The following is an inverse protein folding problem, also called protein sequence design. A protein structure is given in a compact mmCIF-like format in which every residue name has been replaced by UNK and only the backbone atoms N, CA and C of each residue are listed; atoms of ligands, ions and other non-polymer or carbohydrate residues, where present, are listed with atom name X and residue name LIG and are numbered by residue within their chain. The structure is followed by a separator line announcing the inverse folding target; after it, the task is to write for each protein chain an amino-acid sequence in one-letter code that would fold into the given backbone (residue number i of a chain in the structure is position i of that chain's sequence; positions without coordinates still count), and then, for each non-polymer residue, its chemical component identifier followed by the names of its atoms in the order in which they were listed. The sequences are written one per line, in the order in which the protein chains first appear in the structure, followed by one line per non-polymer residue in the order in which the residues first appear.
data_IF_520755097533
#
_entry.id   IF_520755097533
#
_cell.length_a   1.000
_cell.length_b   1.000
_cell.length_c   1.000
_cell.angle_alpha   90.00
_cell.angle_beta   90.00
_cell.angle_gamma   90.00
#
_symmetry.space_group_name_H-M   'P 1'
#
loop_
_entity.id
_entity.type
_entity.pdbx_description
1 polymer ?
#
# COMPACT_ATOMS: atom_id res chain seq x y z
N UNK A 1 18.63 -5.88 -22.33
CA UNK A 1 17.74 -5.04 -21.52
C UNK A 1 16.32 -4.66 -21.26
N UNK A 2 16.00 -3.49 -22.54
CA UNK A 2 14.92 -3.04 -22.44
C UNK A 2 13.38 -4.08 -22.47
N UNK A 3 14.10 -5.25 -23.01
CA UNK A 3 12.88 -6.23 -22.96
C UNK A 3 13.03 -6.96 -21.44
N UNK A 4 13.81 -6.88 -20.19
CA UNK A 4 14.14 -7.44 -19.21
C UNK A 4 13.55 -6.51 -18.08
N UNK A 5 13.71 -4.86 -18.55
CA UNK A 5 13.23 -3.97 -17.72
C UNK A 5 11.59 -4.33 -17.72
N UNK A 6 11.06 -4.44 -19.19
CA UNK A 6 9.74 -4.66 -19.23
C UNK A 6 9.02 -5.84 -18.78
N UNK A 7 9.65 -7.29 -18.60
CA UNK A 7 9.50 -8.45 -17.97
C UNK A 7 9.61 -8.12 -16.14
N UNK A 8 10.48 -7.39 -15.48
CA UNK A 8 10.46 -7.06 -14.03
C UNK A 8 9.13 -6.27 -13.95
N UNK A 9 9.00 -5.41 -14.70
CA UNK A 9 7.42 -4.35 -14.56
C UNK A 9 6.54 -5.22 -14.34
N UNK A 10 6.55 -6.11 -15.35
CA UNK A 10 5.32 -6.98 -16.01
C UNK A 10 4.95 -7.53 -14.54
N UNK A 11 5.79 -8.32 -13.94
CA UNK A 11 5.91 -9.45 -12.62
C UNK A 11 5.77 -8.62 -11.68
N UNK A 12 6.15 -7.05 -11.30
CA UNK A 12 6.36 -6.44 -9.63
C UNK A 12 4.65 -6.09 -10.12
N UNK A 13 3.84 -6.08 -11.28
CA UNK A 13 2.73 -5.14 -11.89
C UNK A 13 1.48 -6.06 -11.01
N UNK A 14 1.46 -7.26 -11.00
CA UNK A 14 1.42 -8.60 -10.53
C UNK A 14 1.07 -8.75 -8.75
N UNK A 15 2.77 -8.23 -8.82
CA UNK A 15 3.08 -8.43 -7.28
C UNK A 15 1.53 -7.32 -6.50
N UNK A 16 2.29 -5.78 -7.11
CA UNK A 16 1.33 -4.45 -6.69
C UNK A 16 -0.16 -4.87 -6.41
N UNK A 17 -0.77 -5.79 -7.69
CA UNK A 17 -2.29 -5.76 -7.65
C UNK A 17 -2.54 -6.55 -6.48
N UNK A 18 -1.47 -8.16 -5.91
CA UNK A 18 -1.83 -8.68 -4.74
C UNK A 18 -1.40 -8.35 -3.49
N UNK A 19 -0.51 -7.23 -3.27
CA UNK A 19 -0.89 -6.15 -2.19
C UNK A 19 -2.61 -5.35 -2.26
N UNK A 20 -2.69 -4.84 -3.43
CA UNK A 20 -3.49 -3.70 -3.23
C UNK A 20 -4.63 -4.62 -2.81
N UNK A 21 -5.34 -5.73 -3.28
CA UNK A 21 -6.53 -6.61 -2.66
C UNK A 21 -6.41 -7.07 -1.58
N UNK A 22 -5.16 -7.25 -1.05
CA UNK A 22 -4.94 -7.55 0.22
C UNK A 22 -5.27 -6.09 1.23
N UNK A 23 -4.37 -4.92 0.90
CA UNK A 23 -5.24 -3.88 1.24
C UNK A 23 -6.56 -3.04 1.46
N UNK A 24 -7.04 -3.44 0.42
CA UNK A 24 -8.50 -3.34 -0.15
C UNK A 24 -9.14 -4.00 1.48
N UNK A 25 -8.95 -5.56 1.35
CA UNK A 25 -9.46 -6.43 2.27
C UNK A 25 -9.03 -5.91 3.73
N UNK A 26 -8.28 -5.44 4.03
CA UNK A 26 -8.20 -4.67 5.66
C UNK A 26 -9.08 -4.03 5.36
N UNK A 27 -8.89 -2.90 4.94
CA UNK A 27 -10.18 -1.40 4.42
C UNK A 27 -11.04 -2.17 5.03
N UNK A 28 -12.04 -2.86 4.39
CA UNK A 28 -13.22 -4.04 4.52
C UNK A 28 -13.37 -4.49 5.68
N UNK A 29 -12.21 -5.05 6.40
CA UNK A 29 -12.29 -5.51 7.93
C UNK A 29 -12.45 -4.49 8.64
N UNK A 30 -11.57 -2.89 8.33
CA UNK A 30 -11.68 -2.14 9.39
C UNK A 30 -13.44 -1.46 9.23
N UNK A 31 -13.67 -1.06 7.87
CA UNK A 31 -15.30 -0.34 8.00
C UNK A 31 -16.24 -1.44 8.76
N UNK A 32 -16.13 -2.66 8.51
CA UNK A 32 -17.32 -3.79 9.62
C UNK A 32 -16.78 -4.04 10.70
N UNK A 33 -15.81 -3.74 11.12
CA UNK A 33 -15.53 -4.10 12.77
C UNK A 33 -14.70 -2.86 13.88
N UNK A 34 -14.14 -1.79 13.18
CA UNK A 34 -14.21 -0.78 14.22
C UNK A 34 -14.89 0.05 15.16
N UNK A 35 -16.50 -0.39 14.63
CA UNK A 35 -17.68 -0.11 15.76
C UNK A 35 -18.30 -1.32 16.41
N UNK A 36 -17.39 -2.62 16.72
CA UNK A 36 -17.62 -3.36 16.67
C UNK A 36 -17.19 -3.75 18.48
N UNK A 37 -18.01 -3.99 19.89
CA UNK A 37 -17.52 -4.37 21.17
C UNK A 37 -16.74 -5.49 21.32
N UNK A 38 -16.67 -6.53 20.24
CA UNK A 38 -15.68 -7.43 19.89
C UNK A 38 -14.14 -7.20 20.09
N UNK A 39 -13.72 -6.94 21.26
CA UNK A 39 -12.52 -6.54 21.61
C UNK A 39 -11.90 -7.75 21.50
N UNK A 40 -11.92 -8.56 20.93
CA UNK A 40 -11.12 -10.10 20.79
C UNK A 40 -10.73 -9.84 19.30
N UNK A 41 -11.77 -9.69 18.29
CA UNK A 41 -12.19 -9.82 16.62
C UNK A 41 -11.36 -7.98 16.22
N UNK A 42 -11.55 -7.08 17.27
CA UNK A 42 -10.84 -5.81 16.51
C UNK A 42 -9.02 -6.20 16.70
N UNK A 43 -8.26 -6.46 18.31
CA UNK A 43 -7.57 -7.14 18.10
C UNK A 43 -6.60 -7.67 17.00
N UNK A 44 -7.37 -8.75 16.77
CA UNK A 44 -7.12 -9.58 15.92
C UNK A 44 -6.94 -8.95 14.48
N UNK A 45 -7.86 -7.93 14.25
CA UNK A 45 -7.76 -7.83 12.55
C UNK A 45 -6.46 -6.34 12.91
N UNK A 46 -6.47 -5.63 13.84
CA UNK A 46 -5.22 -4.86 13.88
C UNK A 46 -3.99 -5.17 14.32
N UNK A 47 -4.10 -6.62 14.61
CA UNK A 47 -2.66 -7.61 14.47
C UNK A 47 -2.38 -7.61 12.85
N UNK A 48 -3.04 -8.43 12.15
CA UNK A 48 -3.48 -8.40 10.87
C UNK A 48 -3.30 -7.54 9.76
N UNK A 49 -3.94 -6.28 10.46
CA UNK A 49 -3.18 -4.86 9.18
C UNK A 49 -1.46 -4.72 9.79
N UNK A 50 -1.34 -4.48 10.97
CA UNK A 50 0.11 -4.07 11.23
C UNK A 50 1.57 -5.42 10.09
N UNK A 51 1.21 -6.87 10.25
CA UNK A 51 1.75 -7.68 9.25
C UNK A 51 1.58 -7.52 7.71
N UNK A 52 0.82 -6.83 7.15
CA UNK A 52 1.14 -6.43 5.86
C UNK A 52 1.88 -5.37 5.27
N UNK A 53 2.11 -4.47 6.44
CA UNK A 53 3.31 -3.34 6.09
C UNK A 53 4.16 -4.19 5.25
N UNK A 54 5.26 -4.29 6.42
CA UNK A 54 6.22 -5.21 6.05
C UNK A 54 6.48 -5.75 4.60
N UNK A 55 5.26 -6.88 4.11
CA UNK A 55 5.31 -6.99 2.61
C UNK A 55 5.40 -6.03 1.40
N UNK A 56 4.76 -5.28 1.88
CA UNK A 56 4.42 -4.04 0.84
C UNK A 56 5.82 -3.47 0.70
N UNK A 57 6.61 -3.05 1.48
CA UNK A 57 7.87 -2.27 1.91
C UNK A 57 8.98 -3.53 1.22
N UNK A 58 8.63 -4.63 1.52
CA UNK A 58 9.61 -5.35 0.62
C UNK A 58 9.87 -5.67 -0.72
N UNK A 59 7.91 -5.43 -0.99
CA UNK A 59 8.12 -5.73 -3.00
C UNK A 59 8.53 -4.25 -3.23
N UNK A 60 8.56 -3.07 -2.66
CA UNK A 60 9.33 -1.77 -3.20
C UNK A 60 10.50 -1.79 -3.41
N UNK A 61 11.39 -2.36 -1.98
CA UNK A 61 13.01 -2.35 -2.33
C UNK A 61 13.21 -3.70 -3.48
N UNK A 62 12.17 -4.76 -3.81
CA UNK A 62 13.14 -5.54 -4.47
C UNK A 62 12.29 -5.61 -5.94
N UNK A 63 11.47 -4.38 -6.42
CA UNK A 63 11.63 -3.58 -8.07
C UNK A 63 12.93 -2.90 -8.27
N UNK A 64 13.20 -1.89 -7.24
CA UNK A 64 14.65 -1.67 -7.04
C UNK A 64 15.79 -1.89 -7.43
N UNK A 65 15.81 -3.21 -6.37
CA UNK A 65 17.14 -3.92 -6.39
C UNK A 65 17.02 -4.93 -7.69
N UNK A 66 15.70 -5.53 -8.36
CA UNK A 66 15.67 -6.24 -9.60
C UNK A 66 16.03 -5.26 -10.80
N UNK A 67 15.27 -4.12 -11.08
CA UNK A 67 15.58 -2.92 -11.62
C UNK A 67 17.27 -2.50 -11.61
N UNK A 68 17.72 -2.78 -10.63
CA UNK A 68 19.26 -2.73 -10.57
C UNK A 68 20.27 -3.61 -11.17
N UNK A 69 19.79 -4.55 -10.79
CA UNK A 69 20.25 -5.69 -11.72
C UNK A 69 20.33 -5.75 -12.95
N UNK A 70 19.34 -5.74 -13.42
CA UNK A 70 18.80 -5.71 -15.17
C UNK A 70 19.87 -5.02 -15.60
N UNK A 71 19.71 -3.40 -15.36
CA UNK A 71 21.21 -2.72 -15.53
C UNK A 71 22.30 -2.90 -15.18
N UNK A 72 22.68 -3.45 -14.93
CA UNK A 72 24.39 -3.74 -14.71
C UNK A 72 25.28 -2.47 -13.86
N UNK A 73 24.10 -1.87 -13.33
CA UNK A 73 24.68 -0.31 -12.77
C UNK A 73 24.93 -0.53 -10.91
N UNK A 74 26.02 -0.19 -10.61
CA UNK A 74 26.81 0.24 -9.64
C UNK A 74 26.25 1.30 -8.83
N UNK A 75 26.06 2.10 -9.97
CA UNK A 75 25.51 3.55 -8.96
C UNK A 75 23.90 3.88 -9.85
N UNK A 76 23.58 2.53 -10.03
CA UNK A 76 21.99 2.44 -10.16
C UNK A 76 21.11 3.54 -10.71
N UNK A 77 21.10 4.65 -11.18
CA UNK A 77 19.88 5.27 -11.59
C UNK A 77 20.20 5.82 -13.26
N UNK A 78 21.50 5.97 -13.59
CA UNK A 78 21.49 6.13 -15.33
C UNK A 78 20.94 5.71 -16.52
N UNK A 79 20.95 4.17 -16.00
CA UNK A 79 21.05 3.36 -17.35
C UNK A 79 19.54 2.99 -17.42
N UNK A 80 18.62 2.89 -16.74
CA UNK A 80 17.19 2.60 -16.53
C UNK A 80 16.49 4.29 -16.70
N UNK A 81 16.81 5.18 -15.99
CA UNK A 81 16.28 6.32 -16.61
C UNK A 81 16.18 6.99 -17.81
N UNK A 82 16.99 6.15 -18.99
CA UNK A 82 17.34 6.18 -19.90
C UNK A 82 15.65 5.65 -21.05
N UNK A 83 15.63 4.31 -20.03
CA UNK A 83 14.29 3.53 -20.67
C UNK A 83 13.37 3.98 -21.11
N UNK A 84 12.42 3.89 -22.28
CA UNK A 84 11.02 3.94 -22.31
C UNK A 84 10.53 3.68 -21.22
N UNK A 85 10.52 2.62 -20.31
CA UNK A 85 9.56 1.93 -19.07
C UNK A 85 9.94 2.69 -18.24
N UNK A 86 10.55 3.62 -17.72
CA UNK A 86 11.51 4.57 -16.45
C UNK A 86 10.02 5.17 -15.73
N UNK A 87 9.07 5.62 -17.08
CA UNK A 87 7.79 6.41 -16.04
C UNK A 87 7.35 5.20 -15.59
N UNK A 88 7.38 3.99 -16.19
CA UNK A 88 5.98 2.59 -15.35
C UNK A 88 7.08 2.48 -14.12
N UNK A 89 7.92 2.91 -14.24
CA UNK A 89 9.21 2.29 -12.93
C UNK A 89 8.78 3.29 -12.11
N UNK A 90 8.78 4.52 -11.84
CA UNK A 90 8.27 5.41 -11.32
C UNK A 90 7.38 5.77 -10.86
N UNK A 91 6.21 4.84 -11.86
CA UNK A 91 4.52 4.85 -11.33
C UNK A 91 4.39 3.80 -10.28
N UNK A 92 4.93 2.79 -10.61
CA UNK A 92 5.05 1.49 -10.13
C UNK A 92 5.61 1.72 -8.40
N UNK A 93 7.11 2.32 -7.96
CA UNK A 93 7.54 2.95 -6.77
C UNK A 93 6.60 3.65 -6.01
N UNK A 94 6.17 4.82 -7.07
CA UNK A 94 5.17 5.52 -6.16
C UNK A 94 3.81 5.04 -5.84
N UNK A 95 3.49 4.10 -6.26
CA UNK A 95 1.96 3.17 -6.57
C UNK A 95 2.64 2.89 -5.20
N UNK A 96 3.82 1.80 -4.52
CA UNK A 96 3.86 1.05 -3.71
C UNK A 96 3.95 1.68 -2.17
N UNK A 97 4.95 3.19 -2.46
CA UNK A 97 4.93 3.69 -1.41
C UNK A 97 3.47 4.50 -1.14
N UNK A 98 2.39 4.47 -2.10
CA UNK A 98 0.99 5.05 -1.45
C UNK A 98 0.33 3.90 -0.89
N UNK A 99 1.05 2.75 -1.44
CA UNK A 99 -0.09 1.74 0.01
C UNK A 99 0.63 1.40 1.23
N UNK A 100 1.66 1.95 1.13
CA UNK A 100 2.55 1.66 2.39
C UNK A 100 2.35 3.04 3.56
N UNK A 101 1.91 3.81 2.78
CA UNK A 101 1.39 4.91 3.93
C UNK A 101 -0.27 4.24 4.31
N UNK A 102 -0.97 3.86 3.34
CA UNK A 102 -2.39 3.73 3.47
C UNK A 102 -2.74 3.06 4.72
N UNK A 103 -1.69 1.45 4.55
CA UNK A 103 -1.71 0.55 5.56
C UNK A 103 -0.63 0.99 6.63
N UNK A 104 0.00 2.14 6.94
CA UNK A 104 0.39 2.68 8.16
C UNK A 104 -0.84 3.76 8.52
N UNK A 105 -1.50 4.45 7.79
CA UNK A 105 -2.88 4.96 8.45
C UNK A 105 -3.95 4.22 9.26
N UNK A 106 -3.64 2.85 8.25
CA UNK A 106 -4.73 1.85 8.67
C UNK A 106 -4.55 1.06 9.91
N UNK A 107 -3.05 1.24 10.14
CA UNK A 107 -2.45 0.59 11.42
C UNK A 107 -2.65 1.33 12.69
N UNK A 108 -2.26 2.61 12.73
CA UNK A 108 -2.38 3.76 13.39
C UNK A 108 -4.07 3.71 13.79
N UNK A 109 -5.01 3.25 12.85
CA UNK A 109 -6.41 3.98 13.39
C UNK A 109 -6.51 2.80 14.34
N UNK A 110 -5.82 1.19 13.73
CA UNK A 110 -6.36 0.51 14.61
C UNK A 110 -6.07 -0.23 16.22
N UNK A 111 -4.77 0.38 15.81
CA UNK A 111 -4.12 1.02 17.71
C UNK A 111 -4.46 1.78 18.63
N UNK A 112 -5.09 3.09 17.58
CA UNK A 112 -5.94 4.17 18.35
C UNK A 112 -7.43 3.22 18.75
N UNK A 113 -8.03 2.53 18.11
CA UNK A 113 -9.19 1.84 18.04
C UNK A 113 -8.64 0.65 19.00
N UNK A 114 -7.98 0.22 19.33
CA UNK A 114 -7.66 -0.76 19.95
C UNK A 114 -7.78 -0.40 21.63
N UNK A 115 -7.26 0.40 21.97
CA UNK A 115 -6.61 1.08 23.12
C UNK A 115 -8.24 1.42 23.63
N UNK A 116 -9.47 1.64 23.37
CA UNK A 116 -10.51 1.39 24.17
C UNK A 116 -11.24 0.16 23.76
N UNK A 117 -11.64 -0.17 24.93
CA UNK A 117 -12.73 -1.69 25.13
C UNK A 117 -13.77 -1.43 24.32
N UNK A 118 -14.56 0.07 24.43
CA UNK A 118 -15.31 0.05 23.83
C UNK A 118 -15.27 1.63 23.09
N UNK A 119 -14.67 0.91 21.44
CA UNK A 119 -14.56 2.01 20.17
C UNK A 119 -15.76 3.33 19.86
N UNK A 120 -16.98 3.05 21.09
CA UNK A 120 -17.92 3.80 20.29
C UNK A 120 -17.76 5.27 20.82
N UNK A 121 -17.18 5.10 22.01
CA UNK A 121 -17.18 6.45 23.32
C UNK A 121 -16.33 7.33 22.65
N UNK A 122 -15.59 7.46 21.64
CA UNK A 122 -14.56 8.04 21.39
C UNK A 122 -14.00 7.87 19.64
N UNK A 123 -15.13 7.69 18.92
CA UNK A 123 -14.72 7.12 17.25
C UNK A 123 -14.46 8.43 16.47
N UNK A 124 -13.92 9.60 17.17
CA UNK A 124 -12.42 10.76 16.51
C UNK A 124 -11.38 10.36 16.46
N UNK A 125 -11.08 9.79 17.93
CA UNK A 125 -9.86 9.32 18.11
C UNK A 125 -8.93 8.34 17.52
N UNK A 126 -9.79 7.36 16.81
CA UNK A 126 -9.42 6.50 16.07
C UNK A 126 -9.48 6.65 14.60
N UNK A 127 -10.98 7.63 14.25
CA UNK A 127 -11.62 7.40 12.59
C UNK A 127 -10.07 8.38 12.01
N UNK A 128 -9.91 9.36 12.64
CA UNK A 128 -9.15 10.65 12.52
C UNK A 128 -7.84 10.69 11.71
N UNK A 129 -6.98 9.10 11.75
CA UNK A 129 -5.82 8.22 11.75
C UNK A 129 -6.15 8.29 10.14
N UNK A 130 -7.63 7.33 9.69
CA UNK A 130 -7.47 6.68 7.93
C UNK A 130 -8.89 7.88 7.34
N UNK A 131 -8.23 9.21 7.17
CA UNK A 131 -8.97 10.04 6.57
C UNK A 131 -10.06 9.46 4.97
N UNK A 132 -11.26 9.92 5.05
CA UNK A 132 -11.60 9.28 4.04
C UNK A 132 -12.52 10.31 2.67
N UNK A 133 -12.18 9.97 2.19
CA UNK A 133 -13.13 11.49 0.68
C UNK A 133 -14.85 11.23 0.97
N UNK A 134 -15.02 12.84 0.84
CA UNK A 134 -16.49 12.43 0.57
C UNK A 134 -16.90 12.31 -0.68
N UNK A 135 -16.20 12.16 -1.13
CA UNK A 135 -16.80 12.29 -3.06
C UNK A 135 -16.70 10.64 -3.54
N UNK A 136 -16.03 9.59 -2.83
CA UNK A 136 -16.02 8.50 -3.07
C UNK A 136 -16.12 7.35 -2.31
N UNK A 137 -16.07 7.96 -0.76
CA UNK A 137 -16.41 7.11 0.28
C UNK A 137 -15.29 5.97 0.66
N UNK A 138 -13.98 6.41 0.22
CA UNK A 138 -12.89 5.94 0.68
C UNK A 138 -12.17 6.41 1.14
N UNK A 139 -10.66 5.28 1.49
CA UNK A 139 -9.40 6.33 2.33
C UNK A 139 -9.10 7.57 1.17
N UNK A 140 -8.33 8.34 1.60
CA UNK A 140 -7.78 9.53 0.53
C UNK A 140 -6.72 8.77 0.04
N UNK A 141 -6.10 8.19 1.15
CA UNK A 141 -4.68 7.80 0.19
C UNK A 141 -4.99 6.54 -0.28
N UNK A 142 -6.11 5.37 -0.36
CA UNK A 142 -6.27 4.40 -1.58
C UNK A 142 -6.72 5.44 -2.43
N UNK A 143 -7.26 6.24 -2.71
CA UNK A 143 -7.94 6.70 -4.22
C UNK A 143 -6.68 7.26 -4.63
N UNK A 144 -5.54 7.66 -3.95
CA UNK A 144 -3.96 8.33 -4.22
C UNK A 144 -3.98 6.93 -4.61
N UNK A 145 -3.48 5.81 -4.68
CA UNK A 145 -3.11 4.80 -4.89
C UNK A 145 -3.34 4.22 -6.15
N UNK A 146 -4.68 4.04 -6.21
CA UNK A 146 -5.93 3.52 -7.01
C UNK A 146 -5.32 4.76 -8.44
N UNK A 147 -5.23 5.95 -8.66
CA UNK A 147 -4.87 7.27 -9.31
C UNK A 147 -2.80 6.65 -9.94
N UNK A 148 -2.40 6.57 -9.00
CA UNK A 148 -1.06 6.25 -9.53
C UNK A 148 -1.11 4.91 -9.76
N UNK A 149 -1.73 3.87 -9.75
CA UNK A 149 -1.80 2.64 -10.20
C UNK A 149 -1.88 2.72 -11.74
N UNK A 150 -3.36 3.17 -12.06
CA UNK A 150 -4.02 3.42 -13.29
C UNK A 150 -2.88 4.09 -14.11
N UNK A 151 -1.87 4.91 -13.54
CA UNK A 151 -0.52 5.41 -14.66
C UNK A 151 0.18 4.93 -15.21
N UNK A 152 0.62 3.59 -14.90
CA UNK A 152 1.74 2.66 -15.17
C UNK A 152 0.84 1.77 -16.21
N UNK A 153 2.00 2.25 -17.16
CA UNK A 153 1.65 1.96 -18.62
C UNK A 153 2.90 0.43 -19.44
N UNK A 154 2.81 -0.06 -19.40
CA UNK A 154 3.53 -1.32 -19.89
C UNK A 154 3.00 -1.84 -21.43
#
# INVERSE_FOLDING_TARGET
MEAQIHQVLVEELAGLQACSDKAWSRIKQYESLSRSTDYGARKAAAQGCAEEIYPIHERLVRVSDRMRAVCNSSDGMQVWSQSRWYGAYVKMTEAYSRLETLMSQLSQAWEANVRNEDPNNDVQAWSAHLPYSSSTGNPVSWDQYRKTAAEIRL
#
